data_IF_937179376280
#
_entry.id   IF_937179376280
#
_cell.length_a   1.000
_cell.length_b   1.000
_cell.length_c   1.000
_cell.angle_alpha   90.00
_cell.angle_beta   90.00
_cell.angle_gamma   90.00
#
_symmetry.space_group_name_H-M   'P 1'
#
loop_
_entity.id
_entity.type
_entity.pdbx_description
1 polymer ?
#
# COMPACT_ATOMS: atom_id res chain seq x y z
N UNK A 1 20.10 -2.04 -36.10
CA UNK A 1 20.68 -2.06 -34.82
C UNK A 1 19.94 -0.02 -34.36
N UNK A 2 18.96 -0.70 -33.92
CA UNK A 2 18.31 1.20 -33.53
C UNK A 2 19.02 0.96 -32.05
N UNK A 3 19.23 2.50 -31.52
CA UNK A 3 20.03 2.34 -30.37
C UNK A 3 18.60 2.61 -29.99
N UNK A 4 18.84 1.44 -28.70
CA UNK A 4 17.41 1.37 -27.81
C UNK A 4 17.81 2.50 -26.73
N UNK A 5 16.97 3.75 -27.30
CA UNK A 5 16.71 5.14 -26.43
C UNK A 5 16.28 4.51 -24.67
N UNK A 6 16.58 4.81 -24.04
CA UNK A 6 16.69 4.65 -22.41
C UNK A 6 15.26 4.91 -22.19
N UNK A 7 15.04 3.66 -21.45
CA UNK A 7 13.15 4.01 -21.07
C UNK A 7 13.06 4.57 -20.32
N UNK A 8 14.01 4.97 -19.26
CA UNK A 8 14.18 5.57 -18.05
C UNK A 8 13.69 7.25 -18.37
N UNK A 9 13.72 7.39 -19.87
CA UNK A 9 13.28 8.92 -20.15
C UNK A 9 12.00 8.66 -20.87
N UNK A 10 11.80 10.22 -21.29
CA UNK A 10 10.38 10.30 -22.23
C UNK A 10 10.44 10.02 -23.69
N UNK A 11 11.82 10.41 -23.55
CA UNK A 11 12.19 10.11 -25.40
C UNK A 11 12.13 8.72 -25.88
N UNK A 12 12.67 7.83 -24.92
CA UNK A 12 13.20 6.84 -24.99
C UNK A 12 11.73 5.62 -24.91
N UNK A 13 10.61 6.25 -24.34
CA UNK A 13 9.60 5.97 -24.36
C UNK A 13 8.84 6.36 -25.39
N UNK A 14 9.12 7.14 -25.48
CA UNK A 14 8.45 7.51 -27.36
C UNK A 14 8.43 7.02 -28.07
N UNK A 15 9.49 6.92 -28.42
CA UNK A 15 10.64 6.19 -29.32
C UNK A 15 10.13 4.16 -29.41
N UNK A 16 9.98 3.95 -28.10
CA UNK A 16 9.79 2.43 -28.06
C UNK A 16 8.21 2.10 -28.18
N UNK A 17 7.23 2.78 -27.87
CA UNK A 17 5.65 2.92 -28.56
C UNK A 17 5.14 3.41 -29.64
N UNK A 18 6.51 4.36 -30.33
CA UNK A 18 5.92 4.66 -31.70
C UNK A 18 5.16 3.68 -33.02
N UNK A 19 5.55 2.66 -32.83
CA UNK A 19 5.65 1.32 -33.64
C UNK A 19 4.27 0.22 -33.14
N UNK A 20 4.07 0.96 -32.26
CA UNK A 20 2.61 -0.43 -31.13
C UNK A 20 1.29 0.62 -31.34
N UNK A 21 0.50 -0.01 -30.87
CA UNK A 21 -0.81 -0.06 -30.88
C UNK A 21 -0.42 1.91 -29.40
N UNK A 22 0.05 1.61 -29.06
CA UNK A 22 0.22 2.87 -27.79
C UNK A 22 1.21 3.92 -28.28
N UNK A 23 1.11 4.06 -29.83
CA UNK A 23 1.92 5.30 -30.01
C UNK A 23 1.12 6.50 -29.20
N UNK A 24 1.77 7.69 -29.02
CA UNK A 24 1.59 8.36 -28.34
C UNK A 24 2.14 10.00 -28.52
N UNK A 25 0.57 10.93 -28.47
CA UNK A 25 1.21 12.20 -28.69
C UNK A 25 1.65 12.82 -27.53
N UNK A 26 2.06 12.19 -26.36
CA UNK A 26 2.31 12.90 -25.59
C UNK A 26 2.80 11.82 -24.55
N UNK A 27 3.65 11.73 -23.71
CA UNK A 27 4.48 11.15 -23.07
C UNK A 27 4.50 11.89 -21.33
N UNK A 28 4.17 11.21 -20.36
CA UNK A 28 3.97 12.54 -18.98
C UNK A 28 4.83 11.66 -18.04
N UNK A 29 5.82 11.88 -17.05
CA UNK A 29 6.38 11.44 -15.85
C UNK A 29 5.46 11.36 -15.40
N UNK A 30 4.86 10.27 -14.25
CA UNK A 30 3.84 10.18 -13.40
C UNK A 30 4.78 10.03 -11.68
N UNK A 31 4.78 10.82 -10.98
CA UNK A 31 5.64 10.72 -9.55
C UNK A 31 4.52 9.54 -8.84
N UNK A 32 4.98 9.37 -7.69
CA UNK A 32 4.25 8.64 -6.67
C UNK A 32 5.26 7.50 -6.59
N UNK A 33 5.37 6.78 -7.55
CA UNK A 33 5.92 5.31 -7.49
C UNK A 33 7.59 5.59 -6.85
N UNK A 34 8.23 4.39 -6.30
CA UNK A 34 10.05 4.24 -6.01
C UNK A 34 10.13 3.69 -6.40
N UNK A 35 9.66 2.18 -7.44
CA UNK A 35 10.60 1.06 -7.55
C UNK A 35 10.54 1.05 -9.39
N UNK A 36 9.67 1.70 -9.95
CA UNK A 36 9.89 2.20 -11.70
C UNK A 36 9.39 3.38 -12.15
N UNK A 37 10.18 3.66 -13.28
CA UNK A 37 9.88 4.59 -14.16
C UNK A 37 8.58 4.86 -14.38
N UNK A 38 7.51 5.40 -14.43
CA UNK A 38 5.99 5.33 -14.33
C UNK A 38 5.77 6.73 -15.46
N UNK A 39 5.09 5.88 -16.70
CA UNK A 39 4.44 6.91 -17.61
C UNK A 39 2.95 7.06 -17.62
N UNK A 40 2.53 8.16 -17.79
CA UNK A 40 1.29 8.22 -18.73
C UNK A 40 1.41 8.96 -20.21
N UNK A 41 0.57 7.70 -20.87
CA UNK A 41 0.76 7.77 -22.38
C UNK A 41 -0.86 8.94 -22.40
N UNK A 42 -0.31 9.65 -23.68
CA UNK A 42 -1.91 10.20 -24.13
C UNK A 42 -1.84 9.51 -25.73
N UNK A 43 -2.52 8.43 -26.04
CA UNK A 43 -2.50 8.10 -27.01
C UNK A 43 -2.65 8.66 -28.22
N UNK A 44 -1.87 8.76 -29.38
CA UNK A 44 -2.60 8.84 -30.77
C UNK A 44 -3.83 8.40 -31.23
N UNK A 45 -4.24 6.85 -31.32
CA UNK A 45 -5.83 6.51 -31.38
C UNK A 45 -5.94 6.05 -30.13
N UNK A 46 -6.99 6.24 -29.79
CA UNK A 46 -7.80 5.32 -28.64
C UNK A 46 -7.82 3.47 -28.61
N UNK A 47 -6.90 3.06 -27.46
CA UNK A 47 -6.95 1.59 -27.41
C UNK A 47 -7.95 1.21 -26.43
N UNK A 48 -8.99 0.31 -27.19
CA UNK A 48 -10.35 -0.23 -26.21
C UNK A 48 -10.88 1.40 -26.09
N UNK A 49 -11.13 1.83 -26.73
CA UNK A 49 -11.72 3.61 -26.71
C UNK A 49 -11.41 4.23 -25.41
N UNK A 50 -10.11 4.14 -24.69
CA UNK A 50 -9.59 4.92 -23.83
C UNK A 50 -8.59 5.68 -24.83
N UNK A 51 -8.39 6.38 -23.83
CA UNK A 51 -7.65 8.29 -24.72
C UNK A 51 -6.22 8.17 -24.00
N UNK A 52 -5.88 7.10 -23.03
CA UNK A 52 -4.93 7.09 -21.79
C UNK A 52 -4.55 5.84 -21.88
N UNK A 53 -3.19 5.57 -21.47
CA UNK A 53 -2.74 4.50 -20.90
C UNK A 53 -1.65 4.53 -20.00
N UNK A 54 -1.12 3.84 -18.94
CA UNK A 54 -0.17 4.02 -18.07
C UNK A 54 1.10 2.50 -18.63
N UNK A 55 2.43 3.19 -18.91
CA UNK A 55 3.76 2.39 -19.25
C UNK A 55 4.49 2.41 -17.62
N UNK A 56 4.86 1.17 -17.12
CA UNK A 56 5.95 1.04 -16.23
C UNK A 56 7.18 0.65 -16.87
N UNK A 57 8.04 0.94 -16.76
CA UNK A 57 9.41 0.50 -16.88
C UNK A 57 10.44 -0.12 -15.91
N UNK A 58 10.78 -1.18 -15.70
CA UNK A 58 11.69 -1.65 -14.35
C UNK A 58 13.45 -1.43 -14.82
N UNK A 59 14.05 -0.99 -13.80
CA UNK A 59 15.34 -1.01 -14.29
C UNK A 59 15.50 -2.53 -12.77
N UNK A 60 17.14 -2.66 -12.67
CA UNK A 60 17.65 -3.39 -11.28
C UNK A 60 18.18 -2.68 -10.44
N UNK A 61 17.66 -1.50 -10.32
CA UNK A 61 17.62 -0.47 -8.79
C UNK A 61 16.97 0.22 -8.81
N UNK A 62 16.50 1.03 -7.35
CA UNK A 62 15.66 2.45 -7.37
C UNK A 62 15.62 3.35 -8.44
N UNK A 63 15.03 3.75 -8.80
CA UNK A 63 14.70 5.30 -10.08
C UNK A 63 15.31 6.03 -8.91
N UNK A 64 15.26 6.55 -7.62
CA UNK A 64 15.74 7.60 -6.65
C UNK A 64 17.08 7.39 -5.89
N UNK A 65 17.48 5.72 -6.12
CA UNK A 65 18.93 5.23 -5.43
C UNK A 65 19.39 3.95 -6.41
N UNK A 66 20.20 4.71 -7.48
CA UNK A 66 20.85 3.42 -8.03
C UNK A 66 21.71 2.47 -7.34
N UNK A 67 22.13 2.81 -6.14
CA UNK A 67 22.93 2.15 -5.55
C UNK A 67 22.03 0.78 -4.50
N UNK A 68 21.01 1.11 -4.71
CA UNK A 68 19.77 0.20 -4.26
C UNK A 68 19.55 -0.93 -5.06
N UNK A 69 19.68 -2.16 -4.94
CA UNK A 69 19.43 -3.22 -6.07
C UNK A 69 18.02 -3.53 -5.85
N UNK A 70 17.29 -4.21 -7.38
CA UNK A 70 15.60 -4.18 -7.19
C UNK A 70 15.53 -4.96 -8.05
N UNK A 71 15.08 -6.42 -7.93
CA UNK A 71 15.28 -7.25 -8.69
C UNK A 71 14.09 -6.99 -9.99
N UNK A 72 14.19 -7.59 -10.92
CA UNK A 72 13.30 -6.76 -12.30
C UNK A 72 12.04 -7.95 -12.20
N UNK A 73 12.48 -9.32 -11.64
CA UNK A 73 11.13 -10.36 -11.74
C UNK A 73 10.08 -9.52 -10.67
N UNK A 74 10.56 -9.07 -10.26
CA UNK A 74 8.72 -8.10 -9.72
C UNK A 74 8.04 -7.60 -10.35
N UNK A 75 8.39 -7.05 -11.34
CA UNK A 75 7.21 -6.57 -12.60
C UNK A 75 6.19 -8.05 -12.90
N UNK A 76 7.07 -9.49 -13.04
CA UNK A 76 6.19 -10.57 -13.24
C UNK A 76 4.97 -10.60 -12.42
N UNK A 77 5.17 -10.48 -10.58
CA UNK A 77 4.55 -10.44 -9.59
C UNK A 77 3.44 -9.14 -9.57
N UNK A 78 3.92 -8.15 -10.00
CA UNK A 78 2.88 -7.27 -10.15
C UNK A 78 1.24 -7.51 -12.01
N UNK A 79 2.34 -7.81 -12.56
CA UNK A 79 0.89 -8.41 -13.66
C UNK A 79 0.44 -9.40 -13.09
N UNK A 80 0.91 -10.76 -12.81
CA UNK A 80 0.22 -11.97 -12.55
C UNK A 80 -0.52 -11.61 -11.28
N UNK A 81 -0.36 -11.24 -9.86
CA UNK A 81 -1.27 -10.52 -9.14
C UNK A 81 -2.37 -9.78 -9.81
N UNK A 82 -2.11 -8.76 -10.44
CA UNK A 82 -3.51 -7.72 -11.41
C UNK A 82 -4.05 -9.12 -11.92
N UNK A 83 -3.28 -9.70 -12.67
CA UNK A 83 -4.65 -10.35 -13.53
C UNK A 83 -5.44 -11.44 -12.93
N UNK A 84 -4.67 -12.34 -11.55
CA UNK A 84 -5.30 -13.09 -11.24
C UNK A 84 -6.17 -12.75 -9.76
N UNK A 85 -5.96 -11.44 -9.23
CA UNK A 85 -6.97 -10.59 -8.75
C UNK A 85 -7.92 -10.13 -9.85
N UNK A 86 -8.29 -9.45 -10.57
CA UNK A 86 -9.43 -9.22 -11.07
C UNK A 86 -10.35 -10.51 -12.34
N UNK A 87 -9.45 -11.59 -12.29
CA UNK A 87 -10.21 -12.44 -12.41
C UNK A 87 -11.46 -13.48 -11.28
N UNK A 88 -10.69 -12.95 -10.36
CA UNK A 88 -11.73 -13.84 -9.26
C UNK A 88 -12.60 -12.29 -8.49
N UNK A 89 -12.71 -11.27 -8.76
CA UNK A 89 -13.64 -10.57 -8.04
C UNK A 89 -15.10 -10.70 -9.12
N UNK A 90 -15.84 -10.27 -8.50
CA UNK A 90 -17.06 -10.10 -9.23
C UNK A 90 -17.39 -8.88 -9.85
N UNK A 91 -18.01 -9.39 -11.64
CA UNK A 91 -18.23 -7.98 -12.32
C UNK A 91 -18.24 -6.56 -12.05
N UNK A 92 -19.12 -6.72 -11.03
CA UNK A 92 -19.99 -5.54 -10.05
C UNK A 92 -18.90 -5.35 -8.85
N UNK A 93 -17.83 -5.34 -8.91
CA UNK A 93 -16.72 -5.16 -7.34
C UNK A 93 -16.90 -3.40 -8.07
N UNK A 94 -16.38 -3.02 -7.02
CA UNK A 94 -16.31 -1.16 -6.84
C UNK A 94 -14.90 -1.24 -7.30
N UNK A 95 -14.18 -2.07 -6.52
CA UNK A 95 -12.65 -2.19 -6.82
C UNK A 95 -12.27 -3.51 -7.66
N UNK A 96 -11.41 -2.95 -8.63
CA UNK A 96 -10.50 -3.81 -9.47
C UNK A 96 -9.23 -3.55 -9.46
N UNK A 97 -8.39 -4.26 -10.43
CA UNK A 97 -7.02 -3.87 -10.93
C UNK A 97 -6.99 -3.41 -12.21
N UNK A 98 -5.60 -2.72 -12.28
CA UNK A 98 -5.75 -2.14 -13.91
C UNK A 98 -5.75 -3.14 -15.00
N UNK A 99 -6.20 -3.20 -16.29
CA UNK A 99 -6.16 -4.71 -17.14
C UNK A 99 -4.52 -4.06 -17.98
N UNK A 100 -4.05 -5.43 -17.91
CA UNK A 100 -2.80 -5.42 -18.47
C UNK A 100 -2.84 -5.64 -19.87
N UNK A 101 -2.25 -4.50 -20.69
CA UNK A 101 -2.61 -4.54 -21.99
C UNK A 101 -1.04 -5.46 -22.47
N UNK A 102 0.04 -5.28 -21.97
CA UNK A 102 1.48 -5.61 -22.39
C UNK A 102 2.24 -5.65 -21.22
N UNK A 103 2.64 -6.68 -21.25
CA UNK A 103 4.16 -7.34 -20.56
C UNK A 103 5.23 -7.79 -21.65
N UNK A 104 6.16 -6.70 -21.64
CA UNK A 104 7.35 -7.13 -22.40
C UNK A 104 8.81 -7.33 -21.29
N UNK A 105 8.58 -8.80 -21.06
CA UNK A 105 9.93 -9.23 -20.03
C UNK A 105 11.41 -8.41 -20.71
N UNK A 106 11.19 -8.50 -21.91
CA UNK A 106 12.75 -8.17 -22.51
C UNK A 106 13.28 -6.54 -22.46
N UNK A 107 11.96 -6.00 -22.52
CA UNK A 107 12.25 -4.42 -22.46
C UNK A 107 11.85 -3.93 -20.73
N UNK A 108 11.47 -5.20 -19.65
CA UNK A 108 11.10 -4.45 -18.77
C UNK A 108 9.97 -3.59 -18.52
N UNK A 109 9.00 -3.69 -19.45
CA UNK A 109 7.66 -2.86 -20.00
C UNK A 109 6.74 -3.51 -19.48
N UNK A 110 5.57 -2.66 -19.01
CA UNK A 110 4.37 -2.90 -18.69
C UNK A 110 3.32 -2.21 -19.35
N UNK A 111 2.87 -2.35 -20.21
CA UNK A 111 1.54 -1.23 -20.30
C UNK A 111 -0.11 -1.81 -19.85
N UNK A 112 -0.28 -0.86 -19.06
CA UNK A 112 -2.23 -1.19 -18.47
C UNK A 112 -2.60 0.05 -18.85
N UNK A 113 -3.92 -0.37 -18.12
CA UNK A 113 -5.25 0.57 -17.97
C UNK A 113 -4.90 1.99 -17.09
N UNK A 114 -5.18 2.96 -17.59
CA UNK A 114 -4.79 4.22 -17.03
C UNK A 114 -6.19 4.16 -15.55
N UNK A 115 -5.68 4.35 -14.11
CA UNK A 115 -6.67 4.26 -13.15
C UNK A 115 -6.99 5.40 -12.34
N UNK A 116 -6.59 6.37 -13.51
CA UNK A 116 -6.97 8.17 -13.73
C UNK A 116 -6.00 8.69 -12.47
N UNK A 117 -6.33 10.39 -11.78
CA UNK A 117 -5.45 11.06 -11.43
C UNK A 117 -5.15 10.96 -9.87
N UNK A 118 -5.83 10.23 -9.44
CA UNK A 118 -6.44 10.83 -7.75
C UNK A 118 -6.37 9.67 -7.38
N UNK A 119 -5.33 9.65 -6.03
CA UNK A 119 -4.87 8.69 -5.13
C UNK A 119 -5.79 8.60 -3.89
N UNK A 120 -6.32 7.51 -3.23
CA UNK A 120 -7.04 8.15 -1.86
C UNK A 120 -6.40 8.70 -0.81
N UNK A 121 -5.07 8.81 -0.82
CA UNK A 121 -4.01 9.64 0.29
C UNK A 121 -4.33 10.88 -0.40
N UNK A 122 -4.34 11.47 -1.63
CA UNK A 122 -4.46 12.60 -2.02
C UNK A 122 -6.08 13.13 -1.93
N UNK A 123 -6.74 12.46 -1.95
CA UNK A 123 -8.23 12.64 -1.83
C UNK A 123 -8.08 12.83 -0.37
N UNK A 124 -7.82 12.31 0.77
CA UNK A 124 -8.00 12.43 2.13
C UNK A 124 -7.19 13.77 2.07
N UNK A 125 -5.82 13.84 1.83
CA UNK A 125 -4.85 15.42 2.14
C UNK A 125 -5.12 16.74 1.35
N UNK A 126 -6.31 16.71 0.15
CA UNK A 126 -6.56 17.53 -0.61
C UNK A 126 -7.58 18.61 0.35
N UNK A 127 -7.78 20.27 -0.50
CA UNK A 127 -8.89 21.13 0.64
C UNK A 127 -10.28 20.76 0.23
N UNK A 128 -10.72 20.35 1.14
CA UNK A 128 -12.25 19.71 1.02
C UNK A 128 -12.35 18.14 1.33
N UNK A 129 -12.72 18.18 2.64
CA UNK A 129 -12.67 16.69 3.39
C UNK A 129 -13.62 15.96 1.84
N UNK A 130 -12.69 14.80 1.79
CA UNK A 130 -13.59 13.67 1.22
C UNK A 130 -15.03 13.40 1.80
N UNK A 131 -16.18 13.38 1.04
CA UNK A 131 -17.68 13.42 1.74
C UNK A 131 -17.66 12.34 2.40
N UNK A 132 -18.25 12.11 3.50
CA UNK A 132 -18.55 11.12 4.75
C UNK A 132 -19.45 10.06 3.89
N UNK A 133 -20.06 10.12 3.01
CA UNK A 133 -20.63 9.23 2.76
C UNK A 133 -19.68 8.15 1.29
N UNK A 134 -18.98 9.35 0.65
CA UNK A 134 -17.50 8.48 -0.09
C UNK A 134 -16.64 7.39 0.78
N UNK A 135 -16.44 8.35 1.82
CA UNK A 135 -15.51 7.56 2.79
C UNK A 135 -16.17 6.52 3.03
N UNK A 136 -17.43 6.07 3.79
CA UNK A 136 -17.94 5.01 3.92
C UNK A 136 -17.90 4.07 2.75
N UNK A 137 -18.39 4.26 1.56
CA UNK A 137 -18.22 3.26 0.58
C UNK A 137 -16.79 3.34 0.16
N UNK A 138 -15.93 3.84 0.14
CA UNK A 138 -14.65 3.18 -0.44
C UNK A 138 -13.75 2.30 0.34
N UNK A 139 -14.12 2.58 2.19
CA UNK A 139 -13.58 1.70 3.19
C UNK A 139 -14.70 0.12 2.83
N UNK A 140 -15.66 0.20 3.38
CA UNK A 140 -16.66 -0.90 2.98
C UNK A 140 -15.54 -1.48 1.45
N UNK A 141 -15.69 -0.77 0.40
CA UNK A 141 -15.39 -1.58 -1.03
C UNK A 141 -13.83 -2.24 -0.45
N UNK A 142 -13.33 -1.65 -0.06
CA UNK A 142 -11.30 -1.99 0.20
C UNK A 142 -11.68 -2.93 0.94
N UNK A 143 -12.76 -2.65 2.29
CA UNK A 143 -12.71 -4.08 3.24
C UNK A 143 -13.23 -5.20 2.68
N UNK A 144 -13.74 -5.19 2.13
CA UNK A 144 -14.52 -6.60 1.32
C UNK A 144 -13.41 -6.88 0.22
N UNK A 145 -12.84 -6.12 -0.36
CA UNK A 145 -11.85 -6.05 -1.89
C UNK A 145 -10.82 -6.72 -0.90
N UNK A 146 -10.21 -6.38 -0.26
CA UNK A 146 -8.90 -7.15 0.56
C UNK A 146 -9.26 -8.70 1.37
N UNK A 147 -10.83 -8.49 2.10
CA UNK A 147 -10.87 -10.66 2.60
C UNK A 147 -10.93 -10.71 1.14
N UNK A 148 -11.45 -10.63 -0.02
CA UNK A 148 -11.57 -11.65 -0.84
C UNK A 148 -10.32 -11.91 -1.93
N UNK A 149 -9.26 -11.23 -1.53
CA UNK A 149 -7.82 -11.45 -1.78
C UNK A 149 -7.45 -12.08 -0.53
N UNK A 150 -7.69 -11.94 0.39
CA UNK A 150 -6.83 -12.79 1.25
C UNK A 150 -7.72 -14.44 1.71
N UNK A 151 -8.70 -14.20 0.74
CA UNK A 151 -9.18 -15.79 1.14
C UNK A 151 -8.85 -16.54 -0.15
N UNK A 152 -8.78 -16.08 -1.43
CA UNK A 152 -8.32 -15.75 -2.61
C UNK A 152 -6.59 -16.93 -2.36
N UNK A 153 -6.64 -16.09 -1.93
CA UNK A 153 -4.85 -15.99 -1.74
C UNK A 153 -4.28 -17.07 -0.65
N UNK A 154 -5.51 -17.66 -0.34
CA UNK A 154 -4.86 -18.85 0.69
C UNK A 154 -4.89 -20.30 -0.41
N UNK A 155 -5.28 -20.03 -1.37
CA UNK A 155 -5.23 -21.46 -2.40
C UNK A 155 -3.78 -21.60 -2.58
N UNK A 156 -3.40 -22.97 -2.37
CA UNK A 156 -2.14 -24.20 -2.15
C UNK A 156 -1.19 -23.64 -3.53
N UNK A 157 -1.70 -23.34 -4.91
CA UNK A 157 -1.59 -22.55 -6.27
C UNK A 157 -0.66 -21.57 -6.22
N UNK A 158 -1.81 -20.33 -5.75
CA UNK A 158 -1.75 -19.10 -5.70
C UNK A 158 -0.46 -18.86 -4.24
N UNK A 159 -0.30 -19.40 -3.41
CA UNK A 159 0.94 -19.11 -2.14
C UNK A 159 2.21 -19.84 -3.38
N UNK A 160 2.25 -20.79 -3.57
CA UNK A 160 3.36 -21.78 -3.92
C UNK A 160 4.11 -20.54 -5.10
N UNK A 161 2.97 -19.59 -6.21
CA UNK A 161 3.69 -18.98 -7.21
C UNK A 161 4.29 -17.57 -6.50
N UNK A 162 3.17 -16.88 -5.57
CA UNK A 162 3.67 -15.46 -4.68
C UNK A 162 4.88 -16.17 -4.40
N UNK A 163 5.57 -17.38 -3.68
CA UNK A 163 6.34 -17.47 -2.79
C UNK A 163 7.74 -17.69 -3.09
N UNK A 164 8.16 -17.11 -4.72
CA UNK A 164 9.06 -17.19 -5.29
C UNK A 164 9.23 -15.80 -5.12
N UNK A 165 8.46 -14.44 -5.00
CA UNK A 165 9.17 -13.02 -4.66
C UNK A 165 9.64 -13.00 -3.27
N UNK A 166 11.30 -13.29 -3.16
CA UNK A 166 11.81 -13.62 -2.02
C UNK A 166 12.47 -11.79 -2.19
N UNK A 167 12.58 -11.12 -2.89
CA UNK A 167 13.02 -9.94 -2.39
C UNK A 167 11.82 -9.03 -1.88
N UNK A 168 10.69 -9.29 -2.06
CA UNK A 168 9.33 -8.37 -1.49
C UNK A 168 9.40 -8.81 -0.07
N UNK A 169 9.55 -10.55 0.07
CA UNK A 169 9.48 -10.83 1.91
C UNK A 169 11.10 -10.26 2.42
N UNK A 170 12.30 -9.85 1.73
CA UNK A 170 13.72 -9.37 2.90
C UNK A 170 13.51 -8.09 2.57
N UNK A 171 12.67 -7.56 1.63
CA UNK A 171 12.54 -5.57 1.49
C UNK A 171 11.34 -5.68 2.79
N UNK A 172 10.05 -5.87 2.56
CA UNK A 172 9.34 -5.88 4.11
C UNK A 172 10.06 -5.92 5.31
N UNK A 173 10.53 -7.25 4.88
CA UNK A 173 10.92 -7.63 6.70
C UNK A 173 11.96 -6.29 7.21
N UNK A 174 12.83 -5.87 5.94
CA UNK A 174 13.58 -4.96 6.30
C UNK A 174 13.26 -3.54 6.34
N UNK A 175 12.74 -3.12 5.41
CA UNK A 175 12.15 -1.85 5.47
C UNK A 175 10.92 -1.16 6.93
N UNK A 176 10.22 -2.46 7.04
CA UNK A 176 9.52 -1.64 8.40
C UNK A 176 9.69 -2.40 9.83
N UNK A 177 10.37 -3.70 9.75
CA UNK A 177 10.95 -4.24 11.62
C UNK A 177 12.11 -4.24 11.51
N UNK A 178 12.74 -4.03 10.27
CA UNK A 178 14.37 -4.27 10.33
C UNK A 178 15.06 -2.46 10.85
N UNK A 179 14.27 -2.09 10.71
CA UNK A 179 14.42 0.16 11.06
C UNK A 179 13.74 0.26 12.69
N UNK A 180 13.41 -0.54 12.96
CA UNK A 180 12.23 0.29 14.82
C UNK A 180 14.03 0.71 15.52
N UNK A 181 14.83 -0.52 15.84
CA UNK A 181 15.76 0.06 16.84
C UNK A 181 16.59 1.13 16.50
N UNK A 182 16.63 1.10 15.28
CA UNK A 182 17.75 1.83 14.35
C UNK A 182 16.83 3.46 14.98
N UNK A 183 15.69 3.06 14.66
CA UNK A 183 14.38 4.69 14.22
C UNK A 183 14.77 4.99 15.85
N UNK A 184 14.59 4.46 16.98
CA UNK A 184 14.27 5.05 18.60
C UNK A 184 16.00 5.21 19.15
N UNK A 185 16.87 4.14 18.77
CA UNK A 185 18.02 4.33 19.78
C UNK A 185 19.47 5.44 18.63
N UNK A 186 19.13 5.56 17.13
CA UNK A 186 20.41 6.40 17.01
C UNK A 186 19.81 7.08 15.51
N UNK A 187 18.20 8.03 15.80
CA UNK A 187 17.56 8.87 14.68
C UNK A 187 18.46 10.15 14.15
N UNK A 188 19.92 9.61 13.86
CA UNK A 188 20.78 10.70 13.12
C UNK A 188 20.52 11.61 12.08
N UNK A 189 19.77 11.17 11.30
CA UNK A 189 18.87 11.26 9.66
C UNK A 189 17.65 11.54 9.90
N UNK A 190 17.00 11.28 10.80
CA UNK A 190 15.58 11.72 11.13
C UNK A 190 15.10 12.81 11.78
N UNK A 191 15.03 14.17 11.12
CA UNK A 191 15.34 15.66 11.66
C UNK A 191 13.94 15.84 13.29
N UNK A 192 12.62 15.08 12.84
CA UNK A 192 11.54 15.02 13.73
C UNK A 192 11.75 14.77 15.16
N UNK A 193 13.09 13.21 15.18
CA UNK A 193 13.12 12.67 16.71
C UNK A 193 14.43 13.16 16.96
N UNK A 194 15.39 13.54 16.40
CA UNK A 194 16.95 14.03 16.93
C UNK A 194 16.77 15.48 18.52
N UNK A 195 15.42 16.19 18.04
CA UNK A 195 15.63 17.23 18.76
C UNK A 195 14.70 17.42 19.58
N UNK A 196 14.05 16.93 20.79
CA UNK A 196 14.78 16.55 22.03
C UNK A 196 15.05 14.83 21.55
N UNK A 197 15.63 14.15 21.58
CA UNK A 197 16.13 12.75 21.57
C UNK A 197 14.59 11.86 22.17
N UNK A 198 14.57 10.93 21.35
CA UNK A 198 13.03 10.14 22.05
C UNK A 198 14.27 9.42 23.17
N UNK A 199 13.20 9.57 24.53
CA UNK A 199 13.62 8.44 25.72
C UNK A 199 12.98 7.62 25.66
N UNK A 200 13.31 6.27 25.05
CA UNK A 200 13.42 4.59 25.29
C UNK A 200 13.81 4.05 26.19
N UNK A 201 13.61 3.74 27.56
CA UNK A 201 14.14 2.73 28.30
C UNK A 201 14.63 1.11 27.53
N UNK A 202 16.44 0.85 28.26
CA UNK A 202 16.89 0.04 27.37
C UNK A 202 16.61 -1.42 27.82
N UNK A 203 15.78 -1.48 28.91
CA UNK A 203 14.67 -2.51 28.98
C UNK A 203 13.58 -2.93 28.13
N UNK A 204 12.86 -1.88 27.38
CA UNK A 204 11.85 -1.36 26.22
C UNK A 204 12.48 -1.98 24.89
N UNK A 205 13.69 -1.37 24.47
CA UNK A 205 14.67 -1.17 23.77
C UNK A 205 14.82 -2.99 23.36
N UNK A 206 14.73 -3.94 24.49
CA UNK A 206 15.19 -5.47 23.98
C UNK A 206 14.03 -5.96 23.91
N UNK A 207 12.55 -5.57 24.34
CA UNK A 207 11.19 -5.98 24.04
C UNK A 207 11.17 -5.48 22.67
N UNK A 208 11.35 -4.27 21.87
CA UNK A 208 10.96 -4.15 20.60
C UNK A 208 12.01 -5.01 19.78
N UNK A 209 13.16 -4.85 20.21
CA UNK A 209 14.07 -5.42 19.29
C UNK A 209 13.74 -6.88 18.96
N UNK A 210 13.31 -7.91 20.05
CA UNK A 210 12.66 -9.43 20.19
C UNK A 210 11.02 -9.47 19.11
N UNK A 211 10.37 -8.44 19.47
CA UNK A 211 9.18 -7.83 18.70
C UNK A 211 9.42 -7.72 17.26
N UNK A 212 10.53 -6.78 16.84
CA UNK A 212 11.20 -6.74 15.64
C UNK A 212 11.75 -8.15 14.62
N UNK A 213 12.01 -8.88 15.50
CA UNK A 213 13.00 -10.09 15.29
C UNK A 213 12.24 -11.23 14.65
N UNK A 214 11.05 -11.39 16.13
CA UNK A 214 10.04 -12.49 15.37
C UNK A 214 9.27 -11.97 13.89
N UNK A 215 8.74 -10.94 14.00
CA UNK A 215 7.68 -10.28 13.20
C UNK A 215 8.58 -10.19 11.64
N UNK A 216 9.90 -9.64 11.73
CA UNK A 216 10.71 -9.77 10.58
C UNK A 216 11.20 -11.23 9.74
N UNK A 217 11.25 -12.56 10.92
CA UNK A 217 11.29 -13.76 10.33
C UNK A 217 9.80 -14.86 10.28
N UNK A 218 8.28 -13.99 10.94
CA UNK A 218 7.47 -14.35 10.14
C UNK A 218 7.05 -13.76 9.17
N UNK A 219 7.34 -12.48 8.49
CA UNK A 219 7.41 -11.73 7.21
C UNK A 219 8.17 -12.46 6.19
N UNK A 220 9.28 -12.76 6.84
CA UNK A 220 9.92 -14.01 5.84
C UNK A 220 9.54 -15.42 5.64
N UNK A 221 8.94 -15.84 6.32
CA UNK A 221 8.85 -17.39 6.66
C UNK A 221 6.74 -17.62 6.28
N UNK A 222 6.31 -16.38 6.81
CA UNK A 222 4.66 -16.96 6.59
C UNK A 222 4.23 -17.07 5.20
N UNK A 223 2.97 -18.40 5.07
CA UNK A 223 2.50 -18.44 3.93
C UNK A 223 0.75 -18.80 4.55
N UNK A 224 -0.18 -17.83 4.92
CA UNK A 224 -1.32 -17.77 5.44
C UNK A 224 -2.07 -17.15 4.54
N UNK A 225 -1.84 -16.44 4.01
CA UNK A 225 -2.36 -15.99 2.37
C UNK A 225 -1.49 -15.42 1.57
N UNK A 226 -2.04 -14.84 0.26
CA UNK A 226 -0.78 -13.53 -0.56
C UNK A 226 -1.56 -12.58 0.17
N UNK A 227 -0.64 -11.55 0.44
CA UNK A 227 -1.02 -10.14 0.34
C UNK A 227 -0.49 -9.38 -0.91
N UNK A 228 -1.01 -8.22 -1.03
CA UNK A 228 -0.64 -6.89 -1.81
C UNK A 228 1.03 -6.59 -1.37
N UNK A 229 0.87 -6.59 -0.18
CA UNK A 229 2.63 -6.28 0.50
C UNK A 229 2.79 -4.67 0.63
N UNK A 230 2.27 -3.74 -0.01
CA UNK A 230 2.30 -2.64 -0.16
C UNK A 230 0.79 -1.76 0.19
N UNK A 231 -0.09 -2.40 0.82
CA UNK A 231 -1.17 -2.10 0.75
C UNK A 231 -1.79 -0.65 1.55
N UNK A 232 -1.24 0.43 1.33
CA UNK A 232 -1.75 1.97 1.11
C UNK A 232 -2.46 2.89 0.57
N UNK A 233 -3.48 4.10 1.01
CA UNK A 233 -3.75 4.93 0.16
C UNK A 233 -3.15 5.46 -0.81
N UNK A 234 -2.19 5.69 -0.74
CA UNK A 234 -1.39 6.01 -1.84
C UNK A 234 -1.70 4.96 -3.20
N UNK A 235 -1.59 3.69 -3.27
CA UNK A 235 -1.61 2.72 -4.43
C UNK A 235 -2.96 2.88 -4.47
N UNK A 236 -4.42 3.68 -3.89
CA UNK A 236 -5.48 3.33 -4.52
C UNK A 236 -5.68 4.63 -5.30
N UNK A 237 -6.10 4.03 -6.60
CA UNK A 237 -6.82 5.33 -7.44
C UNK A 237 -8.41 5.13 -6.75
N UNK A 238 -9.18 6.53 -6.77
CA UNK A 238 -10.40 6.49 -7.02
C UNK A 238 -11.00 7.32 -8.21
N UNK A 239 -11.47 6.81 -8.80
CA UNK A 239 -12.12 7.86 -9.72
C UNK A 239 -14.07 8.21 -9.37
N UNK A 240 -13.92 9.20 -9.14
CA UNK A 240 -15.21 10.18 -8.80
C UNK A 240 -16.02 10.29 -10.25
N UNK A 241 -17.38 10.56 -9.58
CA UNK A 241 -18.41 10.53 -11.11
C UNK A 241 -19.48 10.97 -10.00
N UNK A 242 -20.46 11.90 -11.23
CA UNK A 242 -21.63 12.61 -11.27
C UNK A 242 -21.75 14.38 -10.70
N UNK A 243 -22.38 14.77 -10.91
CA UNK A 243 -22.58 16.48 -10.90
C UNK A 243 -23.75 17.22 -9.79
N UNK A 244 -23.09 18.17 -9.29
CA UNK A 244 -23.33 18.63 -8.28
C UNK A 244 -23.30 17.59 -6.50
N UNK A 245 -24.34 17.88 -6.09
CA UNK A 245 -24.19 17.16 -4.79
C UNK A 245 -24.29 15.82 -4.88
N UNK A 246 -24.60 15.29 -6.10
CA UNK A 246 -24.71 13.58 -6.03
C UNK A 246 -22.92 13.19 -6.43
N UNK A 247 -21.64 13.66 -6.35
CA UNK A 247 -20.84 12.99 -6.53
C UNK A 247 -20.33 12.09 -5.90
N UNK A 248 -20.27 10.68 -6.45
CA UNK A 248 -20.11 9.77 -6.01
C UNK A 248 -18.92 8.78 -6.21
N UNK A 249 -18.56 7.82 -5.81
CA UNK A 249 -17.63 6.91 -6.19
C UNK A 249 -17.93 6.18 -7.54
N UNK A 250 -17.31 6.12 -8.26
CA UNK A 250 -17.71 5.10 -9.63
C UNK A 250 -17.08 4.11 -9.97
N UNK A 251 -15.65 3.81 -9.27
CA UNK A 251 -14.50 2.75 -9.70
C UNK A 251 -13.49 3.06 -8.64
N UNK A 252 -12.74 1.69 -8.31
CA UNK A 252 -11.65 2.09 -7.36
C UNK A 252 -10.52 1.08 -8.16
N UNK A 253 -9.54 1.74 -7.98
CA UNK A 253 -8.39 0.51 -8.63
C UNK A 253 -7.14 0.24 -7.78
N UNK A 254 -6.74 -0.73 -7.27
CA UNK A 254 -5.63 -1.46 -6.98
C UNK A 254 -4.34 -1.17 -7.46
N UNK A 255 -3.24 -0.31 -7.41
CA UNK A 255 -2.49 -0.41 -8.42
C UNK A 255 -1.09 -0.99 -7.31
N UNK A 256 0.04 -1.50 -8.26
CA UNK A 256 1.54 -1.75 -7.76
C UNK A 256 1.58 -2.74 -7.00
N UNK A 257 0.99 -4.15 -7.01
CA UNK A 257 1.33 -5.81 -7.10
C UNK A 257 2.79 -6.29 -6.91
N UNK A 258 4.05 -5.38 -7.15
CA UNK A 258 5.19 -6.36 -7.42
C UNK A 258 5.99 -6.86 -5.94
N UNK A 259 5.10 -6.05 -4.64
CA UNK A 259 5.52 -6.90 -3.19
C UNK A 259 4.39 -7.60 -3.09
N UNK A 260 3.72 -8.20 -3.71
CA UNK A 260 2.83 -9.25 -3.33
C UNK A 260 4.09 -10.78 -3.10
N UNK A 261 2.95 -11.22 -2.06
CA UNK A 261 3.90 -12.51 -1.41
C UNK A 261 2.97 -13.21 -0.56
N UNK A 262 2.88 -14.45 0.04
CA UNK A 262 2.29 -15.10 0.81
C UNK A 262 3.07 -14.34 2.48
N UNK A 263 1.92 -14.04 3.42
CA UNK A 263 2.43 -13.29 4.64
C UNK A 263 1.23 -13.28 5.24
N UNK A 264 1.14 -12.51 6.99
CA UNK A 264 0.03 -12.68 7.77
C UNK A 264 -0.84 -11.52 7.20
N UNK A 265 -2.20 -11.72 7.53
CA UNK A 265 -3.53 -11.03 6.87
C UNK A 265 -3.32 -9.86 7.57
N UNK A 266 -2.94 -9.52 8.52
CA UNK A 266 -2.43 -8.34 9.35
C UNK A 266 -1.50 -7.15 9.04
N UNK A 267 -0.60 -7.67 7.90
CA UNK A 267 0.62 -6.82 7.33
C UNK A 267 -0.23 -5.71 6.16
N UNK A 268 -0.94 -6.15 5.23
CA UNK A 268 -2.20 -5.46 4.44
C UNK A 268 -2.98 -4.86 5.12
N UNK A 269 -3.90 -4.97 6.37
CA UNK A 269 -4.66 -4.38 6.98
C UNK A 269 -3.90 -3.33 7.98
N UNK A 270 -2.96 -3.39 8.89
CA UNK A 270 -2.17 -3.03 9.54
C UNK A 270 -1.14 -1.38 8.73
N UNK A 271 -0.56 -1.66 7.55
CA UNK A 271 -0.31 -0.89 6.63
C UNK A 271 -1.21 0.41 6.11
N UNK A 272 -2.77 -0.44 5.42
CA UNK A 272 -3.23 0.90 5.24
C UNK A 272 -4.01 1.47 6.20
N UNK A 273 -3.92 0.83 7.32
CA UNK A 273 -4.89 1.68 8.93
C UNK A 273 -4.11 2.75 9.42
N UNK A 274 -2.51 2.40 9.30
CA UNK A 274 -1.63 3.32 9.86
C UNK A 274 -1.44 4.54 8.72
N UNK A 275 -1.59 4.38 7.30
CA UNK A 275 -1.43 5.99 6.87
C UNK A 275 -2.69 6.37 7.02
N UNK A 276 -3.61 6.00 6.73
CA UNK A 276 -5.16 6.40 7.02
C UNK A 276 -5.25 7.27 8.47
N UNK A 277 -4.38 6.34 9.43
CA UNK A 277 -4.66 6.80 10.94
C UNK A 277 -3.52 8.07 10.86
N UNK A 278 -2.18 8.24 9.85
CA UNK A 278 -1.75 9.19 10.14
C UNK A 278 -2.55 10.42 9.61
N UNK A 279 -3.21 10.21 8.05
CA UNK A 279 -3.98 11.20 7.70
C UNK A 279 -4.45 11.91 8.48
N UNK A 280 -5.44 11.25 9.17
CA UNK A 280 -6.03 11.88 10.22
C UNK A 280 -5.91 12.69 11.52
N UNK A 281 -4.37 12.41 12.11
CA UNK A 281 -3.73 12.80 13.23
C UNK A 281 -2.82 14.06 12.46
N UNK A 282 -2.05 14.17 11.13
CA UNK A 282 -1.72 15.40 10.74
C UNK A 282 -3.09 16.51 10.04
N UNK A 283 -4.09 15.92 9.97
CA UNK A 283 -4.71 16.37 9.13
C UNK A 283 -6.44 16.53 9.76
N UNK A 284 -6.63 17.38 10.77
CA UNK A 284 -8.01 17.54 11.21
C UNK A 284 -9.52 17.33 10.64
N UNK A 285 -9.17 18.19 9.23
CA UNK A 285 -10.13 17.94 8.51
C UNK A 285 -10.91 16.64 7.77
N UNK A 286 -10.16 15.97 7.49
CA UNK A 286 -10.37 14.74 7.10
C UNK A 286 -10.62 13.65 8.29
N UNK A 287 -10.69 14.03 9.58
CA UNK A 287 -10.51 13.27 10.70
C UNK A 287 -12.00 12.24 10.83
N UNK A 288 -12.97 13.03 10.78
CA UNK A 288 -13.93 12.33 10.01
C UNK A 288 -14.29 11.37 9.11
N UNK A 289 -13.96 11.76 7.60
CA UNK A 289 -14.27 11.01 6.40
C UNK A 289 -12.94 9.72 6.89
N UNK A 290 -11.89 9.60 7.18
CA UNK A 290 -11.07 8.76 7.93
C UNK A 290 -11.03 7.90 8.70
N UNK A 291 -12.22 8.53 9.90
CA UNK A 291 -12.30 7.34 10.75
C UNK A 291 -13.69 6.57 10.33
N UNK A 292 -14.51 6.91 9.43
CA UNK A 292 -15.39 6.35 8.99
C UNK A 292 -15.12 5.58 7.75
N UNK A 293 -14.15 5.68 7.35
CA UNK A 293 -13.48 4.89 6.15
C UNK A 293 -13.10 3.46 6.73
N UNK A 294 -12.09 3.85 8.24
CA UNK A 294 -11.43 3.08 8.55
C UNK A 294 -12.02 1.97 9.73
N UNK A 295 -13.26 2.47 10.28
CA UNK A 295 -14.29 1.75 10.57
C UNK A 295 -15.06 0.49 9.73
N UNK A 296 -15.36 1.30 8.75
CA UNK A 296 -16.30 0.59 7.48
C UNK A 296 -15.53 -0.52 6.14
N UNK A 297 -14.12 -0.19 6.77
CA UNK A 297 -13.13 -0.70 5.92
C UNK A 297 -12.32 -2.04 6.84
N UNK A 298 -12.58 -2.03 8.08
CA UNK A 298 -12.23 -3.13 9.19
C UNK A 298 -13.61 -4.11 9.52
N UNK A 299 -14.76 -3.23 9.26
CA UNK A 299 -16.25 -4.26 9.36
C UNK A 299 -16.24 -5.01 8.34
N UNK A 300 -15.97 -4.18 7.22
CA UNK A 300 -16.75 -4.99 5.80
C UNK A 300 -15.30 -6.28 5.41
N UNK A 301 -14.20 -6.09 6.28
CA UNK A 301 -12.99 -7.34 6.45
C UNK A 301 -13.43 -8.31 6.63
N UNK A 302 -14.11 -8.02 8.43
CA UNK A 302 -14.51 -8.87 9.36
C UNK A 302 -15.50 -10.07 8.35
N UNK A 303 -16.58 -8.74 7.97
CA UNK A 303 -17.74 -10.08 7.60
C UNK A 303 -17.74 -10.58 5.53
N UNK A 304 -15.88 -10.02 5.09
CA UNK A 304 -15.56 -10.90 3.95
C UNK A 304 -14.98 -11.97 4.18
N UNK A 305 -14.15 -12.27 5.09
CA UNK A 305 -13.36 -13.17 6.05
C UNK A 305 -13.80 -14.67 6.89
N UNK A 306 -14.80 -14.27 7.08
CA UNK A 306 -15.36 -15.22 8.23
C UNK A 306 -14.97 -15.69 9.17
N UNK A 307 -13.58 -15.34 9.36
CA UNK A 307 -12.47 -16.70 10.29
C UNK A 307 -12.82 -16.57 11.66
N UNK A 308 -13.28 -17.79 12.52
CA UNK A 308 -12.84 -18.34 13.89
C UNK A 308 -12.06 -17.63 14.12
N UNK A 309 -10.87 -16.61 13.60
CA UNK A 309 -9.62 -16.28 14.19
C UNK A 309 -9.40 -14.73 14.41
N UNK A 310 -10.09 -13.73 14.61
CA UNK A 310 -10.99 -12.40 13.96
C UNK A 310 -9.96 -11.60 15.36
N UNK A 311 -9.63 -12.11 16.48
CA UNK A 311 -8.44 -11.90 17.53
C UNK A 311 -7.06 -11.55 17.41
N UNK A 312 -6.84 -12.98 16.32
CA UNK A 312 -5.46 -12.73 16.07
C UNK A 312 -5.28 -11.91 15.02
N UNK A 313 -5.89 -11.78 13.88
CA UNK A 313 -5.68 -10.64 12.99
C UNK A 313 -5.63 -9.51 13.53
N UNK A 314 -6.49 -9.04 14.33
CA UNK A 314 -6.48 -7.91 15.25
C UNK A 314 -4.83 -7.91 15.91
N UNK A 315 -4.37 -8.74 16.35
CA UNK A 315 -3.40 -8.43 17.52
C UNK A 315 -2.24 -8.29 15.87
N UNK A 316 -2.35 -9.26 15.22
CA UNK A 316 -1.17 -8.75 13.83
C UNK A 316 -1.65 -7.61 13.68
N UNK A 317 -2.40 -7.19 13.41
CA UNK A 317 -2.92 -5.41 12.14
C UNK A 317 -2.34 -4.53 13.68
N UNK A 318 -2.34 -4.77 14.97
CA UNK A 318 -1.94 -3.93 15.57
C UNK A 318 -0.27 -3.77 15.83
N UNK A 319 0.07 -4.70 15.54
CA UNK A 319 1.86 -4.77 15.71
C UNK A 319 2.40 -4.40 14.54
N UNK A 320 1.59 -4.90 13.22
CA UNK A 320 1.97 -4.11 12.48
C UNK A 320 1.74 -2.42 12.00
N UNK A 321 0.99 -2.50 12.84
CA UNK A 321 0.32 -0.59 12.36
C UNK A 321 1.12 0.05 13.47
N UNK A 322 1.93 -0.40 14.81
CA UNK A 322 2.58 0.01 15.79
C UNK A 322 4.01 0.16 14.74
N UNK A 323 4.75 -1.06 14.41
CA UNK A 323 5.65 -1.43 13.92
C UNK A 323 5.92 -0.37 12.48
N UNK A 324 4.54 0.20 11.69
CA UNK A 324 4.76 0.90 10.80
C UNK A 324 5.00 2.36 11.14
N UNK A 325 4.15 2.83 12.07
CA UNK A 325 4.24 4.25 12.56
C UNK A 325 5.65 4.76 13.58
N UNK A 326 6.36 3.53 13.80
CA UNK A 326 7.48 3.86 14.45
C UNK A 326 8.77 3.98 13.60
N UNK A 327 8.32 2.97 11.76
CA UNK A 327 9.54 3.19 10.96
C UNK A 327 9.27 4.28 10.00
N UNK A 328 7.92 4.55 9.35
CA UNK A 328 8.00 5.36 8.61
C UNK A 328 7.37 6.69 8.63
N UNK A 329 6.59 6.82 9.94
CA UNK A 329 6.14 8.25 9.82
C UNK A 329 7.31 9.08 9.78
N UNK A 330 8.57 8.64 11.00
CA UNK A 330 10.16 10.12 10.70
C UNK A 330 10.43 10.17 9.42
N UNK A 331 10.31 8.80 8.10
CA UNK A 331 10.78 8.91 7.62
C UNK A 331 10.22 9.55 6.25
N UNK A 332 8.93 10.04 6.64
CA UNK A 332 7.57 10.09 5.09
C UNK A 332 8.07 12.11 5.29
N UNK A 333 8.76 12.97 4.80
CA UNK A 333 9.21 14.38 4.96
C UNK A 333 7.60 15.09 4.62
N UNK A 334 6.89 14.83 4.00
CA UNK A 334 5.11 15.19 4.14
C UNK A 334 4.74 15.76 5.39
N UNK A 335 4.84 15.08 6.13
CA UNK A 335 4.55 15.03 7.67
C UNK A 335 4.85 16.79 8.31
N UNK A 336 4.29 17.34 8.22
CA UNK A 336 4.69 18.93 8.99
C UNK A 336 5.08 19.02 10.19
N UNK A 337 4.13 18.15 11.70
CA UNK A 337 4.79 18.45 12.24
C UNK A 337 5.32 17.94 13.10
N UNK A 338 6.33 18.08 13.46
CA UNK A 338 7.54 17.10 14.49
C UNK A 338 6.50 16.72 15.71
N UNK A 339 6.23 17.12 16.67
CA UNK A 339 5.63 17.00 17.93
C UNK A 339 4.62 16.21 17.33
N UNK A 340 3.69 16.25 16.29
CA UNK A 340 2.51 14.95 15.85
C UNK A 340 3.40 13.38 15.52
N UNK A 341 4.80 13.72 14.96
CA UNK A 341 5.61 12.45 14.53
C UNK A 341 6.05 12.01 15.29
N UNK A 342 6.27 12.69 16.37
CA UNK A 342 6.83 11.61 17.93
C UNK A 342 5.85 11.38 18.25
N UNK A 343 4.76 12.07 19.05
CA UNK A 343 3.73 11.44 19.44
C UNK A 343 3.13 10.30 18.81
N UNK A 344 2.94 10.12 17.81
CA UNK A 344 2.84 8.66 16.70
C UNK A 344 3.60 7.56 16.83
N UNK A 345 4.96 8.20 16.61
CA UNK A 345 6.17 7.22 17.05
C UNK A 345 6.15 6.33 18.80
N UNK A 346 5.57 7.45 19.35
CA UNK A 346 5.46 6.64 20.89
C UNK A 346 4.26 6.09 21.18
N UNK A 347 3.16 6.26 20.57
CA UNK A 347 2.10 5.48 20.50
C UNK A 347 2.16 4.46 19.47
N UNK A 348 2.88 4.35 18.11
CA UNK A 348 3.47 3.05 18.20
C UNK A 348 4.13 2.23 18.60
N UNK A 349 5.73 3.03 19.14
CA UNK A 349 6.45 1.79 20.55
C UNK A 349 5.13 1.42 21.84
N UNK A 350 4.05 2.41 22.03
CA UNK A 350 3.11 1.10 23.41
C UNK A 350 2.56 0.19 22.68
N UNK A 351 2.05 0.45 21.54
CA UNK A 351 1.60 -0.64 20.69
C UNK A 351 2.31 -2.18 20.91
N UNK A 352 3.63 -1.94 20.60
CA UNK A 352 4.74 -3.04 20.36
C UNK A 352 4.90 -3.39 21.73
N UNK A 353 4.84 -2.68 22.34
CA UNK A 353 5.28 -2.99 23.99
C UNK A 353 4.10 -3.84 24.46
N UNK A 354 3.04 -4.57 24.16
CA UNK A 354 1.95 -5.20 24.50
C UNK A 354 0.31 -4.40 24.81
N UNK A 355 0.65 -2.78 24.97
CA UNK A 355 -0.22 -2.12 24.92
C UNK A 355 -1.52 -2.48 23.84
N UNK A 356 -3.18 -2.86 24.81
CA UNK A 356 -4.00 -2.73 23.46
C UNK A 356 -3.71 -4.42 23.02
N UNK A 357 -2.87 -5.72 23.18
CA UNK A 357 -2.90 -7.22 22.61
C UNK A 357 -4.06 -7.94 23.82
N UNK A 358 -4.61 -7.52 24.89
CA UNK A 358 -5.58 -8.17 25.50
C UNK A 358 -6.84 -8.46 24.55
N UNK A 359 -7.92 -9.04 24.73
CA UNK A 359 -9.26 -9.49 24.05
C UNK A 359 -9.57 -8.26 24.28
N UNK A 360 -9.90 -8.02 25.61
CA UNK A 360 -10.49 -6.55 25.89
C UNK A 360 -10.41 -5.58 25.74
N UNK A 361 -8.85 -4.82 25.46
CA UNK A 361 -8.49 -4.17 25.46
C UNK A 361 -8.44 -4.14 23.69
N UNK A 362 -8.38 -4.46 22.90
CA UNK A 362 -8.61 -4.93 21.48
C UNK A 362 -9.84 -5.07 21.06
N UNK A 363 -10.38 -4.99 21.68
CA UNK A 363 -12.36 -4.75 22.05
C UNK A 363 -12.37 -3.40 21.99
N UNK A 364 -12.23 -2.77 22.40
CA UNK A 364 -11.89 -0.81 22.96
C UNK A 364 -10.98 -0.39 22.71
N UNK A 365 -10.00 -0.72 21.39
CA UNK A 365 -9.32 -0.11 20.70
C UNK A 365 -9.86 0.21 19.36
N UNK A 366 -9.25 1.02 18.52
CA UNK A 366 -9.50 1.22 17.21
C UNK A 366 -9.32 0.18 16.16
N UNK A 367 -9.20 -1.09 16.88
CA UNK A 367 -9.55 -2.33 15.97
C UNK A 367 -10.16 -3.61 16.35
N UNK A 368 -11.22 -2.42 17.53
CA UNK A 368 -12.59 -2.70 18.14
C UNK A 368 -13.56 -3.61 16.68
N UNK A 369 -13.49 -2.84 15.57
CA UNK A 369 -14.20 -3.35 14.34
C UNK A 369 -13.94 -4.39 13.53
N UNK A 370 -12.52 -5.19 13.72
CA UNK A 370 -12.48 -6.25 13.56
C UNK A 370 -13.11 -7.79 14.26
N UNK A 371 -13.52 -7.05 15.09
CA UNK A 371 -13.59 -7.78 16.17
C UNK A 371 -15.45 -7.87 16.64
N UNK A 372 -16.12 -7.07 15.91
CA UNK A 372 -17.30 -6.68 16.35
C UNK A 372 -17.43 -5.80 16.75
N UNK A 373 -17.08 -4.53 17.57
CA UNK A 373 -17.41 -3.56 18.34
C UNK A 373 -17.24 -2.40 17.41
N UNK A 374 -18.13 -1.52 17.91
CA UNK A 374 -17.42 0.06 17.20
C UNK A 374 -16.56 0.66 16.97
N UNK A 375 -16.37 1.53 16.81
CA UNK A 375 -14.76 2.93 17.23
C UNK A 375 -15.59 3.50 18.50
#
# INVERSE_FOLDING_TARGET
>A
MLNSEDLATVNGVHSYVARTPFASTNVTVLSGGSGNYTYRLRLAEPYLGRETAVLKHGKAWLPADKTFPLALDRQRYDVEAMRRVRAVLPATSLVTTPEIYVFDEDANVIIMEDGGTLTLKALLLQDGALAVSSARTIGSALGTFLAQVHVWGRDGQVLDFFDGNLQARTLSAWATYGRIVSTLSAPHDLPALRDPPLEVPEDQLKVLTEVADTTADAMRSARETVVHGDFWPGNVMVKLGGEGDEIGVERIYILDWELSKPSLPGFDIGQFFAEVHLARSFYPRCEASASVLLTTFLTAYREGTRQEVMARVAGLTLTHFGAHTVAWTPRTPTWGDKEIVRKVVMDGVRYLLGAGEEEDDLSQSMFGPLLGHGL
#
